data_IF_960407462387
#
_entry.id   IF_960407462387
#
_cell.length_a   1.000
_cell.length_b   1.000
_cell.length_c   1.000
_cell.angle_alpha   90.00
_cell.angle_beta   90.00
_cell.angle_gamma   90.00
#
_symmetry.space_group_name_H-M   'P 1'
#
loop_
_entity.id
_entity.type
_entity.pdbx_description
1 polymer ?
#
# COMPACT_ATOMS: atom_id res chain seq x y z
N UNK A 1 10.75 14.14 -29.31
CA UNK A 1 10.58 12.45 -27.97
C UNK A 1 9.79 13.43 -26.55
N UNK A 2 8.60 12.37 -26.63
CA UNK A 2 8.17 13.10 -25.31
C UNK A 2 8.39 11.46 -24.33
N UNK A 3 9.51 11.54 -23.52
CA UNK A 3 9.65 10.74 -22.29
C UNK A 3 8.31 11.25 -21.61
N UNK A 4 7.53 10.25 -21.22
CA UNK A 4 6.66 10.30 -20.33
C UNK A 4 7.55 10.86 -18.75
N UNK A 5 7.07 11.83 -18.11
CA UNK A 5 7.70 12.25 -17.30
C UNK A 5 7.14 11.75 -16.06
N UNK A 6 7.52 10.31 -15.56
CA UNK A 6 6.46 9.68 -14.15
C UNK A 6 8.16 10.47 -13.06
N UNK A 7 6.98 11.29 -13.00
CA UNK A 7 7.56 12.18 -11.29
C UNK A 7 7.02 11.17 -10.44
N UNK A 8 7.88 11.02 -9.53
CA UNK A 8 8.07 9.85 -8.28
C UNK A 8 7.08 11.02 -7.16
N UNK A 9 6.02 10.19 -6.67
CA UNK A 9 5.12 10.68 -5.63
C UNK A 9 5.73 10.76 -4.41
N UNK A 10 5.97 12.03 -3.99
CA UNK A 10 6.89 12.34 -2.45
C UNK A 10 8.26 11.46 -2.72
N UNK A 11 8.72 11.64 -3.79
CA UNK A 11 9.81 10.49 -3.81
C UNK A 11 10.02 9.25 -3.78
N UNK A 12 9.15 8.72 -3.87
CA UNK A 12 8.49 7.27 -3.96
C UNK A 12 9.15 6.70 -5.26
N UNK A 13 10.26 5.99 -5.40
CA UNK A 13 10.62 5.26 -6.25
C UNK A 13 10.48 3.88 -6.04
N UNK A 14 8.93 3.38 -7.28
CA UNK A 14 8.69 1.96 -6.58
C UNK A 14 9.77 0.72 -7.01
N UNK A 15 10.39 1.13 -8.10
CA UNK A 15 12.22 -0.13 -8.01
C UNK A 15 12.57 -0.04 -6.99
N UNK A 16 13.38 0.96 -6.62
CA UNK A 16 14.14 0.89 -5.41
C UNK A 16 13.36 0.54 -4.03
N UNK A 17 11.91 1.10 -3.91
CA UNK A 17 10.86 0.23 -2.33
C UNK A 17 10.75 -0.77 -2.51
N UNK A 18 10.68 -1.82 -3.65
CA UNK A 18 10.43 -3.49 -4.24
C UNK A 18 12.10 -4.13 -3.99
N UNK A 19 13.08 -3.52 -4.42
CA UNK A 19 14.41 -3.91 -3.65
C UNK A 19 14.27 -4.09 -2.64
N UNK A 20 14.41 -2.99 -1.77
CA UNK A 20 14.58 -3.15 -0.19
C UNK A 20 13.32 -3.91 0.62
N UNK A 21 11.98 -4.02 0.17
CA UNK A 21 11.48 -4.90 0.69
C UNK A 21 11.72 -6.27 0.46
N UNK A 22 12.38 -6.54 -0.91
CA UNK A 22 12.88 -7.81 -1.09
C UNK A 22 13.95 -8.58 -0.51
N UNK A 23 15.05 -7.44 -0.50
CA UNK A 23 16.26 -7.79 0.86
C UNK A 23 15.66 -7.69 2.12
N UNK A 24 14.77 -7.32 2.35
CA UNK A 24 14.67 -6.88 4.27
C UNK A 24 13.74 -7.94 4.48
N UNK A 25 12.96 -8.79 3.31
CA UNK A 25 12.29 -10.18 3.71
C UNK A 25 10.88 -9.42 3.93
N UNK A 26 10.92 -8.23 4.14
CA UNK A 26 9.23 -7.53 4.59
C UNK A 26 8.04 -7.42 3.32
N UNK A 27 6.98 -7.03 3.70
CA UNK A 27 5.85 -6.71 2.72
C UNK A 27 5.58 -5.04 2.93
N UNK A 28 5.90 -4.61 1.56
CA UNK A 28 5.85 -3.03 1.96
C UNK A 28 4.40 -2.43 2.62
N UNK A 29 4.67 -1.21 3.05
CA UNK A 29 3.69 -0.79 3.91
C UNK A 29 3.88 0.63 3.45
N UNK A 30 2.60 1.30 3.57
CA UNK A 30 2.93 2.63 2.56
C UNK A 30 2.29 3.67 4.02
N UNK A 31 3.42 4.27 4.15
CA UNK A 31 3.40 5.49 5.27
C UNK A 31 3.03 6.73 4.75
N UNK A 32 2.62 6.85 3.83
CA UNK A 32 1.67 7.87 3.51
C UNK A 32 0.45 7.74 3.08
N UNK A 33 0.00 6.32 2.66
CA UNK A 33 -1.52 6.06 2.94
C UNK A 33 -1.42 4.59 4.24
N UNK A 34 -1.54 4.85 5.30
CA UNK A 34 -1.26 4.42 6.15
C UNK A 34 -2.62 2.97 6.36
N UNK A 35 -2.77 1.95 7.27
CA UNK A 35 -3.99 0.90 7.00
C UNK A 35 -4.68 1.29 7.92
N UNK A 36 -5.47 2.50 8.28
CA UNK A 36 -6.13 3.45 9.75
C UNK A 36 -7.16 4.11 8.34
N UNK A 37 -8.05 4.19 9.37
CA UNK A 37 -9.18 5.40 9.05
C UNK A 37 -9.27 6.47 8.17
N UNK A 38 -7.60 7.14 8.71
CA UNK A 38 -7.29 8.04 7.65
C UNK A 38 -7.57 8.21 6.44
N UNK A 39 -6.87 7.19 5.81
CA UNK A 39 -7.24 6.56 4.56
C UNK A 39 -8.18 6.72 3.89
N UNK A 40 -9.64 5.96 4.70
CA UNK A 40 -10.34 5.80 4.46
C UNK A 40 -11.35 7.38 4.27
N UNK A 41 -11.05 8.18 5.41
CA UNK A 41 -12.33 8.68 6.28
C UNK A 41 -11.66 10.23 5.43
N UNK A 42 -11.58 11.68 5.07
CA UNK A 42 -11.64 12.80 5.56
C UNK A 42 -12.19 13.53 6.83
N UNK A 43 -13.07 12.68 7.34
CA UNK A 43 -13.67 13.48 8.62
C UNK A 43 -13.60 12.55 9.97
N UNK A 44 -14.59 11.42 9.77
CA UNK A 44 -15.17 10.28 11.07
C UNK A 44 -15.27 9.01 10.35
N UNK A 45 -15.08 8.09 10.96
CA UNK A 45 -15.52 6.45 10.27
C UNK A 45 -17.15 6.95 10.69
N UNK A 46 -17.60 6.13 9.95
CA UNK A 46 -19.24 6.20 9.83
C UNK A 46 -19.76 4.63 9.42
N UNK A 47 -18.88 3.89 8.97
CA UNK A 47 -18.97 2.55 8.36
C UNK A 47 -18.88 1.50 10.03
N UNK A 48 -18.15 1.90 10.97
CA UNK A 48 -17.71 1.07 12.02
C UNK A 48 -15.85 0.56 11.88
N UNK A 49 -15.81 -0.23 12.56
CA UNK A 49 -14.14 -1.06 12.12
C UNK A 49 -14.31 -1.81 10.77
N UNK A 50 -13.19 -1.29 10.14
CA UNK A 50 -12.49 -1.60 9.34
C UNK A 50 -11.08 -2.19 9.64
N UNK A 51 -11.15 -4.08 8.81
CA UNK A 51 -10.35 -4.83 8.51
C UNK A 51 -9.65 -4.98 6.98
N UNK A 52 -7.90 -4.14 7.56
CA UNK A 52 -7.35 -4.49 6.32
C UNK A 52 -6.68 -5.57 5.55
N UNK A 53 -6.72 -6.23 4.66
CA UNK A 53 -6.20 -7.35 4.08
C UNK A 53 -5.49 -7.36 2.83
N UNK A 54 -4.64 -7.68 2.76
CA UNK A 54 -3.62 -8.09 1.61
C UNK A 54 -4.16 -9.37 0.85
N UNK A 55 -4.30 -9.07 -0.54
CA UNK A 55 -5.11 -10.46 -1.73
C UNK A 55 -4.68 -10.88 -1.50
N UNK A 56 -3.50 -11.67 -1.03
CA UNK A 56 -3.19 -12.90 -0.55
C UNK A 56 -3.41 -13.89 0.70
N UNK A 57 -4.12 -13.31 1.49
CA UNK A 57 -5.02 -13.66 2.62
C UNK A 57 -6.32 -14.48 2.19
N UNK A 58 -6.73 -13.97 1.25
CA UNK A 58 -7.78 -14.60 0.82
C UNK A 58 -8.22 -15.86 -0.12
N UNK A 59 -7.00 -16.27 -0.55
CA UNK A 59 -7.03 -17.88 -1.19
C UNK A 59 -6.60 -19.02 0.20
N UNK A 60 -7.47 -19.04 0.84
CA UNK A 60 -7.64 -19.97 1.68
C UNK A 60 -8.19 -21.37 1.26
N UNK A 61 -7.87 -21.66 -0.02
CA UNK A 61 -8.55 -22.72 -0.45
C UNK A 61 -8.39 -24.06 0.44
N UNK A 62 -9.05 -24.54 1.27
CA UNK A 62 -9.21 -25.40 2.17
C UNK A 62 -10.38 -25.54 2.29
N UNK A 63 -11.17 -26.12 1.47
CA UNK A 63 -12.41 -27.26 1.53
C UNK A 63 -11.38 -28.88 1.27
#
# INVERSE_FOLDING_TARGET
SFSCLMVPYEGQSYSALRKQCRQDGRLFEDPLFPTSDRSLFYLRNTVGPVAWKRPQVRTDTSL
#
